data_IF_096030161132
#
_entry.id   IF_096030161132
#
_cell.length_a   1.000
_cell.length_b   1.000
_cell.length_c   1.000
_cell.angle_alpha   90.00
_cell.angle_beta   90.00
_cell.angle_gamma   90.00
#
_symmetry.space_group_name_H-M   'P 1'
#
loop_
_entity.id
_entity.type
_entity.pdbx_description
1 polymer ?
#
# COMPACT_ATOMS: atom_id res chain seq x y z
N UNK A 1 55.14 -51.96 -39.08
CA UNK A 1 54.55 -50.72 -39.62
C UNK A 1 53.77 -49.90 -40.23
N UNK A 2 52.66 -49.54 -39.38
CA UNK A 2 51.44 -49.41 -39.94
C UNK A 2 50.78 -47.85 -39.80
N UNK A 3 51.23 -46.59 -40.54
CA UNK A 3 51.05 -44.88 -40.52
C UNK A 3 49.64 -44.89 -40.23
N UNK A 4 49.12 -44.32 -38.93
CA UNK A 4 48.22 -43.80 -39.13
C UNK A 4 47.54 -42.30 -39.68
N UNK A 5 47.03 -41.92 -40.31
CA UNK A 5 46.39 -40.41 -40.59
C UNK A 5 45.41 -39.91 -39.72
N UNK A 6 45.71 -39.00 -39.35
CA UNK A 6 44.89 -38.05 -38.84
C UNK A 6 43.88 -37.19 -40.32
N UNK A 7 42.84 -37.19 -39.96
CA UNK A 7 42.08 -36.65 -40.63
C UNK A 7 41.49 -35.13 -39.66
N UNK A 8 41.64 -33.86 -40.20
CA UNK A 8 41.66 -32.73 -39.91
C UNK A 8 39.99 -32.49 -40.04
N UNK A 9 39.32 -32.33 -39.25
CA UNK A 9 37.58 -31.86 -39.19
C UNK A 9 37.79 -30.63 -39.31
N UNK A 10 37.12 -29.91 -40.12
CA UNK A 10 37.19 -27.98 -40.39
C UNK A 10 35.65 -28.19 -39.38
N UNK A 11 35.69 -26.95 -38.48
CA UNK A 11 34.97 -26.71 -37.58
C UNK A 11 34.41 -25.10 -38.45
N UNK A 12 32.97 -24.90 -38.77
CA UNK A 12 32.79 -23.91 -39.37
C UNK A 12 32.04 -23.20 -38.27
N UNK A 13 32.76 -22.01 -37.62
CA UNK A 13 32.39 -21.02 -36.54
C UNK A 13 31.29 -20.13 -37.12
N UNK A 14 30.19 -20.24 -36.67
CA UNK A 14 29.00 -19.77 -36.81
C UNK A 14 28.82 -18.50 -35.95
N UNK A 15 29.09 -17.31 -36.58
CA UNK A 15 29.13 -15.85 -35.58
C UNK A 15 28.28 -15.50 -35.28
N UNK A 16 27.77 -15.80 -34.05
CA UNK A 16 26.49 -15.20 -33.19
C UNK A 16 26.87 -13.06 -33.13
N UNK A 17 26.06 -12.97 -33.29
CA UNK A 17 26.01 -11.45 -33.58
C UNK A 17 25.24 -11.28 -31.83
N UNK A 18 26.09 -10.50 -31.26
CA UNK A 18 25.46 -10.06 -29.77
C UNK A 18 25.17 -8.56 -29.89
N UNK A 19 23.96 -8.75 -29.52
CA UNK A 19 23.29 -7.33 -29.58
C UNK A 19 22.82 -7.29 -27.90
N UNK A 20 24.06 -6.27 -27.99
CA UNK A 20 24.06 -5.49 -26.91
C UNK A 20 22.37 -4.40 -26.82
N UNK A 21 21.63 -5.13 -26.25
CA UNK A 21 20.46 -4.39 -25.75
C UNK A 21 21.39 -3.68 -24.28
N UNK A 22 21.54 -2.41 -24.37
CA UNK A 22 21.72 -1.20 -23.48
C UNK A 22 20.47 -1.53 -22.47
N UNK A 23 20.33 -2.14 -21.85
CA UNK A 23 19.72 -1.78 -20.13
C UNK A 23 20.02 -0.96 -19.70
N UNK A 24 19.64 0.38 -19.46
CA UNK A 24 19.49 1.83 -18.91
C UNK A 24 19.65 1.19 -17.62
N UNK A 25 20.65 0.93 -16.62
CA UNK A 25 21.13 1.20 -15.47
C UNK A 25 20.09 2.45 -14.61
N UNK A 26 19.12 2.42 -13.75
CA UNK A 26 17.97 3.15 -13.58
C UNK A 26 19.04 2.93 -11.90
N UNK A 27 18.98 4.33 -11.23
CA UNK A 27 20.06 4.19 -9.87
C UNK A 27 19.49 3.37 -8.95
N UNK A 28 20.58 2.92 -8.24
CA UNK A 28 19.92 2.03 -6.95
C UNK A 28 19.26 2.67 -6.29
N UNK A 29 18.34 3.48 -5.67
CA UNK A 29 18.01 4.11 -4.45
C UNK A 29 18.39 3.43 -3.21
N UNK A 30 19.39 4.23 -2.25
CA UNK A 30 19.71 3.81 -0.89
C UNK A 30 19.03 3.39 0.24
N UNK A 31 17.55 3.47 -0.14
CA UNK A 31 16.58 2.60 0.99
C UNK A 31 16.04 1.77 0.50
N UNK A 32 16.61 0.79 -0.08
CA UNK A 32 15.90 -0.54 -0.26
C UNK A 32 14.77 -0.87 -0.52
N UNK A 33 13.65 0.30 -1.13
CA UNK A 33 12.46 -0.61 -1.47
C UNK A 33 12.36 -0.73 -2.65
N UNK A 34 11.55 -1.79 -3.37
CA UNK A 34 11.28 -1.72 -4.96
C UNK A 34 10.28 -1.39 -5.20
N UNK A 35 10.36 -0.66 -5.38
CA UNK A 35 9.39 0.54 -6.00
C UNK A 35 8.51 -0.79 -7.31
N UNK A 36 7.03 -0.56 -6.35
CA UNK A 36 6.26 -1.72 -7.59
C UNK A 36 5.44 -0.76 -8.35
N UNK A 37 5.62 -0.87 -9.79
CA UNK A 37 5.45 -0.50 -10.54
C UNK A 37 3.94 -0.39 -10.78
N UNK A 38 2.76 0.05 -9.61
CA UNK A 38 1.64 0.14 -10.03
C UNK A 38 1.39 0.81 -11.49
N UNK A 39 0.19 0.04 -12.03
CA UNK A 39 -0.38 1.21 -13.10
C UNK A 39 -0.56 2.77 -12.56
N UNK A 40 0.30 3.82 -13.29
CA UNK A 40 -0.46 4.97 -12.70
C UNK A 40 -2.01 5.58 -12.66
N UNK A 41 -2.60 6.15 -11.70
CA UNK A 41 -3.67 6.35 -11.36
C UNK A 41 -3.91 7.89 -12.92
N UNK A 42 -5.16 7.63 -13.35
CA UNK A 42 -5.60 8.39 -14.06
C UNK A 42 -5.60 9.81 -13.39
N UNK A 43 -5.61 11.23 -14.25
CA UNK A 43 -6.26 12.01 -13.15
C UNK A 43 -7.56 12.81 -12.92
N UNK A 44 -7.63 12.80 -11.72
CA UNK A 44 -9.40 12.55 -11.11
C UNK A 44 -9.77 11.36 -11.24
N UNK A 45 -9.37 10.11 -11.42
CA UNK A 45 -9.25 8.68 -10.75
C UNK A 45 -9.57 8.20 -9.69
N UNK A 46 -9.38 6.91 -9.17
CA UNK A 46 -9.39 5.85 -8.35
C UNK A 46 -7.58 5.87 -8.30
N UNK A 47 -6.86 6.11 -7.26
CA UNK A 47 -5.64 6.29 -6.62
C UNK A 47 -4.93 5.67 -5.47
N UNK A 48 -4.35 4.65 -5.38
CA UNK A 48 -3.94 4.14 -4.29
C UNK A 48 -3.28 4.85 -2.97
N UNK A 49 -3.18 4.53 -1.73
CA UNK A 49 -2.55 5.11 -0.89
C UNK A 49 -1.16 5.13 -0.84
N UNK A 50 -0.17 4.10 -1.35
CA UNK A 50 0.92 3.79 -1.57
C UNK A 50 1.35 5.12 -2.69
N UNK A 51 0.61 5.00 -4.14
CA UNK A 51 0.78 6.20 -5.27
C UNK A 51 0.75 7.33 -4.34
N UNK A 52 -0.45 7.90 -3.55
CA UNK A 52 -0.92 9.05 -3.16
C UNK A 52 0.65 9.41 -2.41
N UNK A 53 1.23 9.16 -1.70
CA UNK A 53 2.62 8.89 -0.75
C UNK A 53 4.03 9.08 -1.68
N UNK A 54 3.92 8.59 -2.42
CA UNK A 54 5.03 8.09 -3.66
C UNK A 54 5.17 9.50 -4.49
N UNK A 55 3.70 10.15 -4.93
CA UNK A 55 3.46 11.54 -5.64
C UNK A 55 4.16 12.58 -4.40
N UNK A 56 3.67 12.89 -3.00
CA UNK A 56 3.91 13.33 -2.20
C UNK A 56 5.43 13.85 -2.26
N UNK A 57 6.70 12.11 -2.19
CA UNK A 57 7.67 12.00 -1.99
C UNK A 57 8.45 12.76 -2.93
N UNK A 58 8.21 12.73 -4.18
CA UNK A 58 8.40 12.70 -5.14
C UNK A 58 9.24 14.53 -5.41
N UNK A 59 8.09 15.00 -4.70
CA UNK A 59 8.18 16.86 -4.74
C UNK A 59 9.11 16.99 -3.45
N UNK A 60 9.20 16.13 -2.39
CA UNK A 60 10.27 16.22 -1.40
C UNK A 60 11.76 15.74 -2.11
N UNK A 61 12.01 15.09 -3.06
CA UNK A 61 13.33 14.37 -3.60
C UNK A 61 13.66 15.33 -4.63
N UNK A 62 12.53 16.04 -5.14
CA UNK A 62 13.17 17.03 -5.99
C UNK A 62 13.28 18.25 -5.93
N UNK A 63 13.23 18.60 -4.29
CA UNK A 63 13.59 19.97 -3.04
C UNK A 63 12.94 21.25 -3.96
N UNK A 64 11.32 20.20 -4.48
CA UNK A 64 9.95 21.85 -4.63
C UNK A 64 10.13 22.70 -3.50
N UNK A 65 10.72 24.20 -3.65
CA UNK A 65 10.75 25.23 -3.35
C UNK A 65 9.27 25.97 -3.19
N UNK A 66 8.30 26.42 -1.72
CA UNK A 66 7.39 27.33 -1.70
C UNK A 66 7.31 28.29 -2.45
N UNK A 67 6.36 28.33 -2.80
CA UNK A 67 5.69 29.47 -3.70
C UNK A 67 4.09 29.76 -3.64
N UNK A 68 3.81 30.77 -3.05
CA UNK A 68 2.22 31.25 -3.08
C UNK A 68 1.75 31.72 -4.30
N UNK A 69 2.53 32.31 -5.17
CA UNK A 69 1.89 33.02 -6.48
C UNK A 69 2.16 31.86 -7.40
N UNK A 70 0.94 31.47 -7.75
CA UNK A 70 0.36 30.38 -8.48
C UNK A 70 0.57 30.95 -9.84
N UNK A 71 1.36 31.38 -10.56
CA UNK A 71 1.41 31.67 -12.14
C UNK A 71 2.20 31.04 -12.48
N UNK A 72 1.83 31.42 -14.04
CA UNK A 72 2.53 30.04 -14.93
C UNK A 72 3.66 29.81 -15.15
N UNK A 73 4.32 30.72 -14.39
CA UNK A 73 6.10 30.10 -14.32
C UNK A 73 6.21 29.94 -13.23
N UNK A 74 5.46 30.00 -11.69
CA UNK A 74 5.97 29.06 -10.70
C UNK A 74 5.09 27.68 -10.76
N UNK A 75 4.63 27.76 -11.50
CA UNK A 75 4.02 25.63 -11.12
C UNK A 75 4.92 24.68 -11.28
N UNK A 76 5.04 23.76 -10.62
CA UNK A 76 5.50 22.87 -10.59
C UNK A 76 5.30 21.45 -11.68
N UNK A 77 5.47 20.82 -12.08
CA UNK A 77 5.13 19.54 -12.81
C UNK A 77 4.93 18.58 -11.61
N UNK A 78 4.17 17.53 -12.42
CA UNK A 78 3.68 16.08 -11.24
C UNK A 78 5.06 15.06 -11.81
N UNK A 79 4.69 13.74 -11.45
CA UNK A 79 5.24 12.99 -11.51
C UNK A 79 5.54 12.50 -12.77
N UNK A 80 4.36 12.33 -13.54
CA UNK A 80 4.22 11.95 -15.13
C UNK A 80 4.71 13.24 -15.88
N UNK A 81 4.65 14.41 -15.54
CA UNK A 81 5.13 16.01 -16.20
C UNK A 81 3.64 16.37 -17.22
N UNK A 82 2.83 15.64 -16.60
CA UNK A 82 1.68 16.36 -17.87
C UNK A 82 0.64 17.28 -17.00
N UNK A 83 0.54 17.39 -15.93
CA UNK A 83 0.12 18.44 -15.17
C UNK A 83 0.61 19.28 -14.14
N UNK A 84 0.65 20.39 -13.94
CA UNK A 84 0.90 21.69 -12.88
C UNK A 84 0.44 22.05 -12.04
N UNK A 85 1.13 22.12 -11.13
CA UNK A 85 0.56 22.80 -9.83
C UNK A 85 1.09 23.35 -8.74
N UNK A 86 0.53 24.38 -8.22
CA UNK A 86 1.22 25.40 -7.51
C UNK A 86 1.94 24.81 -6.03
N UNK A 87 3.35 25.57 -5.92
CA UNK A 87 3.91 25.01 -4.76
C UNK A 87 3.83 24.89 -3.80
N UNK A 88 2.73 25.07 -2.95
CA UNK A 88 2.31 25.60 -1.90
C UNK A 88 1.64 24.51 -1.17
N UNK A 89 0.68 24.09 0.25
CA UNK A 89 0.28 23.51 0.84
C UNK A 89 -0.96 22.53 0.15
N UNK A 90 -1.60 22.94 -0.68
CA UNK A 90 -2.97 22.71 -1.43
C UNK A 90 -2.61 22.00 -2.34
N UNK A 91 -1.59 22.75 -3.04
CA UNK A 91 -0.70 22.35 -4.90
C UNK A 91 -0.26 21.31 -4.72
N UNK A 92 0.54 20.81 -3.14
CA UNK A 92 1.06 19.59 -2.78
C UNK A 92 0.33 18.53 -2.89
N UNK A 93 -0.89 18.87 -2.22
CA UNK A 93 -1.77 17.60 -1.98
C UNK A 93 -2.88 17.37 -3.16
N UNK A 94 -3.08 18.62 -4.25
CA UNK A 94 -4.16 18.23 -5.31
C UNK A 94 -2.69 17.31 -6.37
N UNK A 95 -1.70 17.89 -6.19
CA UNK A 95 -0.99 17.01 -7.12
C UNK A 95 -0.34 15.39 -6.49
N UNK A 96 -0.93 15.73 -5.19
CA UNK A 96 -0.39 13.72 -4.57
C UNK A 96 -1.69 12.87 -5.52
N UNK A 97 -2.67 13.63 -4.97
CA UNK A 97 -4.50 12.99 -4.85
C UNK A 97 -4.75 12.99 -6.62
N UNK A 98 -3.55 13.69 -7.18
CA UNK A 98 -3.71 13.40 -9.08
C UNK A 98 -5.16 14.40 -9.42
N UNK A 99 -5.48 15.28 -8.49
CA UNK A 99 -6.61 16.32 -8.90
C UNK A 99 -6.06 17.47 -10.00
N UNK A 100 -7.00 17.56 -11.09
CA UNK A 100 -6.45 17.92 -12.49
C UNK A 100 -7.80 19.14 -12.43
N UNK A 101 -8.80 19.31 -11.57
CA UNK A 101 -9.82 20.15 -11.33
C UNK A 101 -9.06 21.86 -10.95
N UNK A 102 -9.33 23.25 -11.59
CA UNK A 102 -8.16 23.89 -11.37
C UNK A 102 -6.91 23.97 -11.85
N UNK A 103 -6.48 22.95 -13.13
CA UNK A 103 -4.32 23.35 -13.09
C UNK A 103 -4.38 24.55 -13.51
N UNK A 104 -5.03 25.40 -14.41
CA UNK A 104 -4.89 26.48 -14.92
C UNK A 104 -4.40 27.34 -13.67
N UNK A 105 -4.84 27.11 -12.51
CA UNK A 105 -4.75 27.78 -11.60
C UNK A 105 -3.81 27.39 -10.22
N UNK A 106 -3.56 25.72 -10.93
CA UNK A 106 -1.96 24.56 -10.41
C UNK A 106 -2.65 24.54 -8.88
N UNK A 107 -4.02 23.37 -9.24
CA UNK A 107 -4.28 23.13 -8.24
C UNK A 107 -5.64 23.50 -7.89
N UNK A 108 -6.36 22.79 -6.65
CA UNK A 108 -7.56 23.22 -5.52
C UNK A 108 -6.58 23.69 -4.52
N UNK A 109 -7.33 24.84 -3.76
CA UNK A 109 -7.20 26.02 -2.72
C UNK A 109 -7.46 25.47 -1.99
N UNK A 110 -7.32 25.93 -0.32
CA UNK A 110 -7.58 25.21 0.81
C UNK A 110 -9.43 25.34 0.99
N UNK A 111 -9.66 26.29 0.44
CA UNK A 111 -11.05 26.51 0.32
C UNK A 111 -11.86 25.96 -0.90
N UNK A 112 -11.32 25.22 -1.80
CA UNK A 112 -11.85 24.43 -2.74
C UNK A 112 -11.51 23.06 -2.35
N UNK A 113 -11.15 23.12 -1.49
CA UNK A 113 -11.30 21.67 -0.92
C UNK A 113 -12.46 21.16 0.45
N UNK A 114 -12.38 22.61 0.96
CA UNK A 114 -13.30 22.84 2.60
C UNK A 114 -15.02 22.74 1.39
N UNK A 115 -15.05 22.75 0.28
CA UNK A 115 -16.75 22.74 -0.53
C UNK A 115 -16.32 21.69 -1.42
N UNK A 116 -15.66 21.03 -1.88
CA UNK A 116 -15.83 19.34 -2.80
C UNK A 116 -16.70 18.84 -2.58
N UNK A 117 -17.24 18.05 -2.88
CA UNK A 117 -18.05 17.08 -2.94
C UNK A 117 -16.98 15.86 -3.06
N UNK A 118 -15.78 15.95 -3.77
CA UNK A 118 -14.98 14.70 -3.54
C UNK A 118 -14.22 14.34 -2.20
N UNK A 119 -14.55 15.29 -1.26
CA UNK A 119 -14.10 14.74 -0.07
C UNK A 119 -14.50 14.91 0.91
N UNK A 120 -14.49 13.89 1.87
CA UNK A 120 -15.13 13.34 2.89
C UNK A 120 -14.57 13.79 4.16
N UNK A 121 -14.90 14.25 5.09
CA UNK A 121 -14.74 15.22 6.12
C UNK A 121 -14.86 13.46 7.33
N UNK A 122 -13.48 12.61 8.20
CA UNK A 122 -13.89 11.79 8.76
C UNK A 122 -14.14 12.02 9.97
N UNK A 123 -15.21 11.43 10.81
CA UNK A 123 -15.31 11.20 12.37
C UNK A 123 -14.25 11.66 13.24
N UNK A 124 -13.13 11.42 13.25
CA UNK A 124 -11.99 11.99 13.90
C UNK A 124 -10.84 11.86 13.75
N UNK A 125 -9.79 12.64 14.53
CA UNK A 125 -8.32 12.14 13.38
C UNK A 125 -7.48 10.90 13.82
N UNK A 126 -8.43 10.23 14.70
CA UNK A 126 -8.15 8.42 14.34
C UNK A 126 -8.21 7.85 13.51
N UNK A 127 -8.96 8.31 12.68
CA UNK A 127 -9.50 7.50 11.65
C UNK A 127 -8.44 7.74 10.50
N UNK A 128 -7.84 8.68 10.49
CA UNK A 128 -6.74 9.04 9.03
C UNK A 128 -5.76 7.83 8.93
N UNK A 129 -5.98 7.67 7.45
CA UNK A 129 -4.82 6.79 7.13
C UNK A 129 -4.32 7.14 6.18
N UNK A 130 -2.73 6.67 6.11
CA UNK A 130 -1.71 7.27 4.82
C UNK A 130 -2.53 7.34 3.66
N UNK A 131 -1.90 8.76 3.15
CA UNK A 131 -2.70 9.42 1.76
C UNK A 131 -4.03 10.25 2.80
N UNK A 132 -4.30 10.34 3.88
CA UNK A 132 -5.52 11.59 4.19
C UNK A 132 -4.94 12.31 4.13
N UNK A 133 -5.71 13.75 4.68
CA UNK A 133 -4.89 14.54 4.71
C UNK A 133 -5.72 15.64 6.34
N UNK A 134 -5.15 16.50 6.70
CA UNK A 134 -5.60 17.11 7.70
C UNK A 134 -5.65 18.95 7.11
N UNK A 135 -6.73 19.84 7.08
CA UNK A 135 -7.50 20.48 6.49
C UNK A 135 -7.90 21.57 7.33
N UNK A 136 -7.30 23.09 6.95
CA UNK A 136 -8.02 24.35 8.08
C UNK A 136 -7.90 25.00 6.79
N UNK A 137 -8.88 26.40 6.58
CA UNK A 137 -8.93 27.18 6.01
C UNK A 137 -7.43 28.04 5.73
N UNK A 138 -6.51 27.74 4.92
CA UNK A 138 -5.89 28.73 4.42
C UNK A 138 -4.34 27.68 4.81
N UNK A 139 -4.82 26.74 4.99
CA UNK A 139 -3.45 25.48 5.20
C UNK A 139 -4.19 23.97 5.52
N UNK A 140 -3.07 22.79 4.70
CA UNK A 140 -3.24 21.48 4.69
C UNK A 140 -2.29 20.93 4.64
N UNK A 141 -2.19 19.71 4.92
CA UNK A 141 -0.70 19.18 5.21
C UNK A 141 -1.57 17.29 4.90
N UNK A 142 -1.17 16.52 3.84
CA UNK A 142 -1.45 15.24 3.79
C UNK A 142 -0.42 14.46 4.59
N UNK A 143 -1.57 13.22 5.43
CA UNK A 143 -1.34 12.62 6.89
C UNK A 143 -0.08 11.30 5.86
N UNK A 144 0.65 11.24 6.31
CA UNK A 144 1.64 9.83 6.08
C UNK A 144 1.48 8.72 7.12
N UNK A 145 2.02 9.18 8.24
CA UNK A 145 1.61 8.11 9.33
C UNK A 145 1.41 8.16 10.53
N UNK A 146 1.00 8.12 11.63
CA UNK A 146 1.35 8.55 13.48
C UNK A 146 2.67 8.36 13.44
N UNK A 147 3.10 9.02 14.95
CA UNK A 147 4.88 9.18 14.91
C UNK A 147 4.56 7.55 16.11
N UNK A 148 3.36 7.68 16.96
CA UNK A 148 3.12 5.93 17.48
C UNK A 148 1.73 5.29 17.02
N UNK A 149 1.83 4.50 16.57
CA UNK A 149 0.06 3.85 15.88
C UNK A 149 -0.49 3.62 17.44
N UNK A 150 0.20 2.94 18.63
CA UNK A 150 -0.26 3.00 19.40
C UNK A 150 -0.74 3.46 20.46
N UNK A 151 0.04 4.88 20.24
CA UNK A 151 -0.36 6.57 21.27
C UNK A 151 -0.24 8.01 20.14
N UNK A 152 -1.43 7.93 19.63
CA UNK A 152 -1.86 8.91 18.64
C UNK A 152 -1.76 10.57 19.39
N UNK A 153 -1.09 10.44 20.89
CA UNK A 153 -1.13 11.57 21.16
C UNK A 153 0.18 12.41 21.03
N UNK A 154 1.31 11.85 20.35
CA UNK A 154 2.51 11.86 20.16
C UNK A 154 2.34 12.33 18.61
N UNK A 155 1.49 12.81 17.72
CA UNK A 155 1.15 13.56 16.40
C UNK A 155 1.48 12.67 15.49
N UNK A 156 1.46 13.31 14.31
CA UNK A 156 1.97 12.70 12.99
C UNK A 156 2.70 12.84 12.03
N UNK A 157 3.63 12.06 11.52
CA UNK A 157 4.23 12.54 10.46
C UNK A 157 3.38 12.73 9.14
N UNK A 158 3.86 14.08 7.89
CA UNK A 158 3.06 14.47 7.38
C UNK A 158 4.12 14.89 5.83
N UNK A 159 3.14 15.08 4.95
CA UNK A 159 3.78 15.52 4.09
C UNK A 159 3.52 17.36 3.56
N UNK A 160 4.02 18.15 3.71
CA UNK A 160 3.77 19.60 3.83
C UNK A 160 5.02 20.58 2.93
N UNK A 161 4.52 21.72 2.69
CA UNK A 161 5.19 22.70 1.77
C UNK A 161 4.40 23.88 2.08
N UNK A 162 4.82 24.67 3.49
CA UNK A 162 4.34 25.72 4.07
C UNK A 162 5.09 27.24 3.89
N UNK A 163 4.64 28.14 3.66
CA UNK A 163 5.71 28.86 3.62
C UNK A 163 6.42 29.44 5.14
N UNK A 164 7.92 29.87 4.93
CA UNK A 164 8.80 29.74 6.04
C UNK A 164 9.07 31.51 6.07
N UNK A 165 8.24 32.04 5.74
CA UNK A 165 8.96 33.73 6.47
C UNK A 165 8.74 34.32 5.22
N UNK A 166 9.46 35.58 4.80
CA UNK A 166 9.42 36.60 3.82
C UNK A 166 9.93 35.96 2.68
N UNK A 167 9.03 36.25 1.18
CA UNK A 167 9.62 35.46 0.18
C UNK A 167 10.35 36.84 -0.55
N UNK A 168 11.40 36.26 -1.55
CA UNK A 168 12.25 36.79 -2.50
C UNK A 168 11.63 37.64 -3.13
N UNK A 169 11.84 38.13 -3.79
CA UNK A 169 11.62 39.67 -5.05
C UNK A 169 10.73 38.71 -6.07
N UNK A 170 10.89 36.91 -6.14
CA UNK A 170 9.76 36.24 -6.85
C UNK A 170 8.85 35.50 -6.58
N UNK A 171 8.49 35.94 -5.19
CA UNK A 171 7.75 34.75 -4.40
C UNK A 171 7.82 33.63 -3.41
N UNK A 172 9.09 33.27 -3.78
CA UNK A 172 9.64 32.09 -2.90
C UNK A 172 10.48 32.58 -1.89
N UNK A 173 9.62 31.15 -0.83
CA UNK A 173 10.33 31.18 0.33
C UNK A 173 11.21 30.05 0.54
N UNK A 174 12.17 30.21 2.13
CA UNK A 174 13.12 29.38 2.18
C UNK A 174 12.46 28.18 3.09
N UNK A 175 11.64 27.48 2.29
CA UNK A 175 10.86 26.34 2.92
C UNK A 175 10.48 25.18 1.29
N UNK A 176 10.71 24.14 1.84
CA UNK A 176 10.83 23.09 0.73
C UNK A 176 9.83 22.39 1.07
N UNK A 177 9.35 21.61 -0.05
CA UNK A 177 8.95 20.52 0.03
C UNK A 177 9.21 19.12 1.28
N UNK A 178 8.74 18.83 2.12
CA UNK A 178 9.24 18.49 3.61
C UNK A 178 8.15 16.91 3.59
N UNK A 179 9.04 15.75 4.03
CA UNK A 179 7.96 14.36 4.64
C UNK A 179 8.70 14.09 5.89
N UNK A 180 8.13 12.75 6.22
CA UNK A 180 8.82 12.04 7.46
C UNK A 180 10.04 11.91 7.33
N UNK A 181 10.83 11.76 6.25
CA UNK A 181 11.96 11.71 7.02
C UNK A 181 13.06 13.21 6.45
N UNK A 182 13.85 13.68 7.02
CA UNK A 182 14.67 14.97 7.20
C UNK A 182 14.68 14.97 5.44
N UNK A 183 14.67 16.30 4.97
CA UNK A 183 14.79 16.32 3.90
C UNK A 183 16.25 17.15 3.82
N UNK A 184 16.35 17.36 2.42
CA UNK A 184 17.94 17.97 2.15
C UNK A 184 18.45 19.37 2.47
N UNK A 185 17.45 19.86 3.19
CA UNK A 185 17.37 21.39 3.68
C UNK A 185 17.07 21.53 5.16
N UNK A 186 17.05 19.76 6.00
CA UNK A 186 17.34 20.01 7.48
C UNK A 186 15.63 20.29 7.71
N UNK A 187 14.60 19.53 6.72
CA UNK A 187 13.46 20.14 7.42
C UNK A 187 12.66 18.34 7.53
N UNK A 188 11.69 18.44 8.08
CA UNK A 188 10.88 17.57 8.27
C UNK A 188 9.02 17.73 8.29
N UNK A 189 8.56 16.54 7.77
CA UNK A 189 7.22 17.14 7.89
C UNK A 189 6.56 16.61 9.21
N UNK A 190 5.71 16.91 9.96
CA UNK A 190 5.37 16.46 11.75
C UNK A 190 4.21 17.62 12.22
N UNK A 191 3.35 16.93 12.51
CA UNK A 191 2.06 17.79 13.26
C UNK A 191 2.18 17.23 14.82
N UNK A 192 2.15 18.06 15.54
CA UNK A 192 1.76 18.10 17.16
C UNK A 192 -0.01 17.49 17.26
N UNK A 193 -0.12 16.55 17.85
CA UNK A 193 -1.51 15.70 18.33
C UNK A 193 -2.20 16.95 18.62
N UNK A 194 -1.79 18.33 19.54
CA UNK A 194 -2.59 19.41 20.00
C UNK A 194 -3.17 20.30 19.15
N UNK A 195 -2.10 20.33 17.76
CA UNK A 195 -2.48 20.89 16.57
C UNK A 195 -3.35 20.83 15.75
N UNK A 196 -3.38 19.63 15.40
CA UNK A 196 -4.18 18.96 14.50
C UNK A 196 -5.68 18.45 14.85
N UNK A 197 -5.63 18.38 16.40
CA UNK A 197 -7.35 18.59 17.02
C UNK A 197 -7.64 19.66 17.24
N UNK A 198 -6.69 20.83 17.83
CA UNK A 198 -7.41 22.47 17.59
C UNK A 198 -7.46 23.30 16.31
N UNK A 199 -7.38 22.28 15.48
CA UNK A 199 -6.89 23.73 14.42
C UNK A 199 -7.89 23.15 12.89
N UNK A 200 -7.28 21.50 12.96
CA UNK A 200 -7.83 20.85 11.21
C UNK A 200 -8.76 20.29 11.94
N UNK A 201 -9.74 19.64 10.33
CA UNK A 201 -10.53 18.33 10.60
C UNK A 201 -9.65 17.74 9.38
N UNK A 202 -9.82 16.55 10.00
CA UNK A 202 -9.33 14.83 9.12
C UNK A 202 -9.84 14.75 7.71
N UNK A 203 -9.83 15.26 6.46
CA UNK A 203 -10.31 14.57 5.40
C UNK A 203 -9.94 13.47 4.44
N UNK A 204 -10.56 13.13 4.20
CA UNK A 204 -10.02 12.12 2.59
C UNK A 204 -10.30 12.33 1.55
N UNK A 205 -9.91 12.40 0.56
CA UNK A 205 -10.02 12.21 -0.81
C UNK A 205 -11.34 10.97 -1.15
N UNK A 206 -12.30 11.08 -2.11
CA UNK A 206 -13.40 10.06 -2.14
C UNK A 206 -12.77 8.88 -2.89
N UNK A 207 -11.83 9.30 -3.68
CA UNK A 207 -11.46 7.99 -4.77
C UNK A 207 -9.78 7.38 -4.60
N UNK A 208 -9.58 7.97 -2.78
CA UNK A 208 -8.39 6.83 -2.39
C UNK A 208 -9.29 5.94 -2.60
N UNK A 209 -8.49 4.57 -2.86
CA UNK A 209 -8.45 3.25 -2.37
C UNK A 209 -6.78 2.50 -1.81
N UNK A 210 -7.55 1.67 -0.77
CA UNK A 210 -6.38 1.30 -0.02
C UNK A 210 -5.70 0.36 -1.32
N UNK A 211 -4.19 0.49 -0.83
CA UNK A 211 -3.12 -0.34 -1.70
C UNK A 211 -3.69 -1.65 -1.71
N UNK A 212 -4.22 -2.20 -3.59
CA UNK A 212 -3.92 -3.65 -3.30
C UNK A 212 -2.62 -4.16 -2.92
N UNK A 213 -2.23 -4.18 -2.23
CA UNK A 213 -1.79 -5.02 -1.45
C UNK A 213 -2.37 -6.25 -1.78
N UNK A 214 -2.07 -7.41 -2.26
CA UNK A 214 -2.60 -8.65 -2.63
C UNK A 214 -3.24 -9.11 -1.23
N UNK A 215 -4.50 -8.67 -0.95
CA UNK A 215 -5.58 -8.96 -0.19
C UNK A 215 -5.47 -10.50 0.48
N UNK A 216 -5.22 -11.43 -0.64
CA UNK A 216 -4.55 -12.48 -0.77
C UNK A 216 -3.17 -12.43 -0.26
N UNK A 217 -2.12 -11.47 0.29
CA UNK A 217 -1.31 -11.90 0.28
C UNK A 217 -0.78 -12.05 1.56
N UNK A 218 0.19 -12.33 2.01
CA UNK A 218 0.80 -12.90 3.18
C UNK A 218 2.08 -12.00 3.95
N UNK A 219 1.76 -10.61 3.88
CA UNK A 219 2.95 -9.94 4.09
C UNK A 219 2.90 -9.83 6.24
N UNK A 220 3.46 -10.84 6.64
CA UNK A 220 2.97 -10.66 7.86
C UNK A 220 4.38 -9.68 8.99
N UNK A 221 5.16 -9.21 8.21
CA UNK A 221 6.21 -8.50 8.46
C UNK A 221 5.96 -6.60 8.55
N UNK A 222 5.03 -6.85 7.45
CA UNK A 222 4.23 -5.20 7.20
C UNK A 222 6.04 -4.81 6.24
N UNK A 223 6.40 -5.25 5.54
CA UNK A 223 7.86 -4.76 4.68
C UNK A 223 7.26 -4.52 3.55
N UNK A 224 6.38 -4.72 2.92
CA UNK A 224 5.65 -4.87 1.96
C UNK A 224 5.65 -5.58 0.73
N UNK A 225 6.83 -7.13 1.23
CA UNK A 225 6.95 -8.33 0.40
C UNK A 225 6.11 -9.52 1.16
N UNK A 226 5.29 -10.12 0.21
CA UNK A 226 4.68 -11.43 -0.07
C UNK A 226 5.68 -12.09 0.95
N UNK A 227 5.27 -13.15 1.97
CA UNK A 227 5.73 -13.88 2.75
C UNK A 227 5.08 -15.19 2.49
N UNK A 228 5.95 -16.85 3.01
CA UNK A 228 5.81 -17.56 3.09
C UNK A 228 5.21 -18.35 3.93
N UNK A 229 4.33 -19.25 4.23
CA UNK A 229 3.70 -19.84 5.37
C UNK A 229 3.27 -21.53 4.96
N UNK A 230 3.02 -22.07 6.20
CA UNK A 230 2.96 -23.04 6.40
C UNK A 230 2.84 -24.08 7.74
N UNK A 231 2.10 -25.01 7.88
CA UNK A 231 1.76 -25.89 9.34
C UNK A 231 2.72 -27.13 9.15
N UNK A 232 3.49 -27.56 9.85
CA UNK A 232 4.08 -28.69 10.00
C UNK A 232 4.29 -28.96 11.24
N UNK A 233 3.87 -30.09 11.46
CA UNK A 233 4.22 -30.75 13.07
C UNK A 233 3.93 -30.26 14.19
N UNK A 234 3.03 -29.58 14.03
CA UNK A 234 1.72 -28.73 14.71
C UNK A 234 2.08 -27.38 15.32
N UNK A 235 3.19 -26.75 14.53
CA UNK A 235 3.55 -25.67 14.10
C UNK A 235 3.49 -24.61 13.21
N UNK A 236 3.17 -23.67 13.30
CA UNK A 236 2.72 -22.56 12.05
C UNK A 236 4.71 -22.01 11.92
N UNK A 237 4.78 -22.28 10.31
CA UNK A 237 6.26 -21.62 10.07
C UNK A 237 5.95 -20.27 8.82
N UNK A 238 6.96 -19.25 9.21
CA UNK A 238 6.64 -18.28 8.63
C UNK A 238 8.14 -18.30 7.65
N UNK A 239 8.31 -18.10 6.63
CA UNK A 239 9.45 -17.40 5.53
C UNK A 239 9.14 -15.89 5.02
N UNK A 240 9.81 -14.60 5.16
CA UNK A 240 9.74 -13.32 5.10
C UNK A 240 10.02 -13.61 3.42
N UNK A 241 9.21 -12.98 2.56
CA UNK A 241 10.36 -12.81 1.50
C UNK A 241 11.18 -11.38 1.42
N UNK A 242 12.18 -12.05 0.18
CA UNK A 242 13.32 -10.65 -0.03
C UNK A 242 13.07 -10.29 -1.39
N UNK A 243 12.11 -10.22 -1.78
CA UNK A 243 11.63 -9.42 -2.64
C UNK A 243 12.71 -9.58 -4.11
N UNK A 244 13.46 -10.68 -4.42
CA UNK A 244 13.92 -11.59 -5.32
C UNK A 244 13.84 -12.67 -5.29
N UNK A 245 12.66 -12.94 -5.09
CA UNK A 245 11.95 -14.76 -5.53
C UNK A 245 13.11 -15.69 -4.51
N UNK A 246 13.66 -15.26 -3.21
CA UNK A 246 14.17 -15.88 -2.32
C UNK A 246 13.57 -15.96 -1.05
N UNK A 247 13.43 -16.60 0.06
CA UNK A 247 12.96 -16.09 1.55
C UNK A 247 14.27 -16.24 2.28
N UNK A 248 13.79 -15.55 3.32
CA UNK A 248 14.60 -15.55 4.92
C UNK A 248 14.49 -16.95 5.29
N UNK A 249 15.21 -17.32 6.32
CA UNK A 249 14.99 -18.65 7.25
C UNK A 249 13.84 -18.29 8.05
N UNK A 250 13.04 -19.82 8.52
CA UNK A 250 12.00 -20.02 8.83
C UNK A 250 11.97 -19.77 10.11
N UNK A 251 10.41 -18.52 10.67
CA UNK A 251 10.27 -18.14 11.53
C UNK A 251 9.33 -19.10 12.26
N UNK A 252 9.63 -19.58 13.80
CA UNK A 252 8.20 -20.76 14.34
C UNK A 252 7.69 -20.23 14.81
N UNK A 253 6.09 -20.08 14.76
CA UNK A 253 5.50 -19.33 15.10
C UNK A 253 4.21 -20.19 16.02
N UNK A 254 4.50 -20.43 17.46
CA UNK A 254 3.83 -21.45 18.19
C UNK A 254 3.62 -22.73 17.79
N UNK A 255 2.70 -23.44 18.72
CA UNK A 255 2.28 -24.66 18.59
C UNK A 255 0.66 -24.83 18.52
N UNK A 256 0.37 -25.92 18.17
CA UNK A 256 -1.19 -25.77 18.46
C UNK A 256 -2.18 -26.12 16.85
N UNK A 257 -1.21 -26.02 16.14
CA UNK A 257 -1.80 -25.90 14.33
C UNK A 257 -2.27 -27.23 13.93
N UNK A 258 -2.00 -28.03 14.85
CA UNK A 258 -2.76 -29.38 14.25
C UNK A 258 -3.91 -29.62 13.95
N UNK A 259 -4.50 -28.99 15.33
CA UNK A 259 -6.14 -29.26 15.24
C UNK A 259 -6.89 -27.99 14.32
N UNK A 260 -6.40 -27.61 13.49
CA UNK A 260 -6.71 -26.24 12.70
C UNK A 260 -6.69 -27.11 11.46
N UNK A 261 -7.89 -26.26 10.28
CA UNK A 261 -7.41 -26.24 9.16
C UNK A 261 -6.17 -25.75 8.35
N UNK A 262 -5.78 -26.08 7.26
CA UNK A 262 -4.92 -25.25 6.57
C UNK A 262 -5.24 -23.88 6.60
N UNK A 263 -4.53 -22.91 7.27
CA UNK A 263 -4.56 -21.86 7.24
C UNK A 263 -4.19 -21.05 6.28
N UNK A 264 -5.30 -19.75 6.17
CA UNK A 264 -4.91 -18.57 4.86
C UNK A 264 -5.23 -17.37 5.41
N UNK A 265 -4.38 -16.70 4.74
CA UNK A 265 -3.94 -14.69 4.85
C UNK A 265 -4.96 -13.96 4.45
N UNK A 266 -4.69 -13.22 4.76
CA UNK A 266 -5.90 -11.79 4.33
C UNK A 266 -5.46 -10.53 5.57
N UNK A 267 -5.72 -9.53 5.14
CA UNK A 267 -6.09 -8.33 5.82
C UNK A 267 -7.88 -8.30 5.93
N UNK A 268 -8.26 -9.27 7.11
CA UNK A 268 -9.78 -8.99 7.71
C UNK A 268 -10.09 -7.80 8.33
N UNK A 269 -9.45 -7.36 9.04
CA UNK A 269 -10.08 -6.45 9.79
C UNK A 269 -9.70 -4.94 9.11
N UNK A 270 -9.65 -4.80 7.72
CA UNK A 270 -8.67 -3.41 7.04
C UNK A 270 -7.65 -2.51 8.02
N UNK A 271 -6.88 -3.38 8.78
CA UNK A 271 -5.70 -2.33 9.13
C UNK A 271 -4.42 -2.21 8.40
N UNK A 272 -4.72 -3.11 7.36
CA UNK A 272 -3.05 -2.98 6.70
C UNK A 272 -2.36 -4.05 7.02
N UNK A 273 -2.56 -5.50 7.52
CA UNK A 273 -1.63 -6.03 7.58
C UNK A 273 -2.53 -7.21 7.73
N UNK A 274 -1.15 -8.36 7.43
CA UNK A 274 -1.91 -9.91 6.81
C UNK A 274 -2.04 -10.61 8.44
N UNK A 275 -3.63 -11.37 8.19
CA UNK A 275 -4.53 -11.75 9.21
C UNK A 275 -4.41 -12.98 8.89
N UNK A 276 -4.67 -13.58 10.00
CA UNK A 276 -5.12 -15.55 9.55
C UNK A 276 -6.29 -15.76 9.70
N UNK A 277 -6.61 -16.82 9.20
CA UNK A 277 -7.51 -17.35 9.08
C UNK A 277 -7.94 -18.60 9.05
N UNK A 278 -8.18 -19.83 9.32
CA UNK A 278 -8.12 -21.26 10.01
C UNK A 278 -9.94 -21.88 10.59
N UNK A 279 -10.17 -22.67 10.40
CA UNK A 279 -11.16 -23.53 10.97
C UNK A 279 -10.60 -24.65 11.99
N UNK A 280 -11.42 -24.05 12.64
CA UNK A 280 -10.82 -25.86 14.01
C UNK A 280 -12.44 -26.46 14.66
N UNK A 281 -12.88 -27.36 14.25
CA UNK A 281 -14.27 -27.46 15.21
C UNK A 281 -15.30 -27.56 14.80
N UNK A 282 -15.45 -26.73 13.06
CA UNK A 282 -16.78 -26.18 12.94
C UNK A 282 -16.70 -24.60 13.28
N UNK A 283 -15.92 -24.17 13.72
CA UNK A 283 -16.05 -23.04 14.41
C UNK A 283 -14.38 -21.51 13.24
N UNK A 284 -14.59 -21.11 12.89
CA UNK A 284 -14.02 -20.08 11.94
C UNK A 284 -13.26 -18.94 12.75
N UNK A 285 -12.03 -19.24 13.43
CA UNK A 285 -10.90 -18.58 13.91
C UNK A 285 -10.04 -17.36 13.13
N UNK A 286 -10.21 -16.03 13.64
CA UNK A 286 -8.85 -15.22 12.82
C UNK A 286 -8.22 -14.35 14.16
N UNK A 287 -6.95 -14.59 13.51
CA UNK A 287 -6.00 -14.23 14.37
C UNK A 287 -5.65 -12.55 13.56
N UNK A 288 -5.45 -11.29 14.01
CA UNK A 288 -5.17 -10.36 13.56
C UNK A 288 -3.56 -10.04 13.78
N UNK A 289 -3.39 -9.83 12.45
CA UNK A 289 -1.52 -9.33 12.38
C UNK A 289 -1.18 -8.40 12.91
N UNK A 290 0.22 -8.12 13.67
CA UNK A 290 0.92 -7.33 14.17
C UNK A 290 1.94 -6.45 13.13
N UNK A 291 1.85 -6.94 12.10
CA UNK A 291 3.11 -6.58 11.37
C UNK A 291 4.22 -6.87 11.77
N UNK A 292 4.70 -7.89 12.34
CA UNK A 292 5.86 -8.31 12.68
C UNK A 292 6.10 -10.09 12.99
N UNK A 293 5.66 -10.61 12.16
CA UNK A 293 5.39 -11.88 12.17
C UNK A 293 4.90 -12.65 13.75
N UNK A 294 4.11 -11.80 14.33
CA UNK A 294 3.17 -12.33 15.44
C UNK A 294 1.50 -11.64 15.16
N UNK A 295 0.82 -12.66 15.90
CA UNK A 295 -0.79 -12.54 16.05
C UNK A 295 -1.24 -12.28 17.24
N UNK A 296 -2.30 -11.40 17.11
CA UNK A 296 -2.87 -11.16 18.70
C UNK A 296 -3.86 -12.96 18.83
N UNK A 297 -4.32 -12.63 20.11
CA UNK A 297 -5.26 -13.94 20.46
C UNK A 297 -6.23 -14.03 19.05
N UNK A 298 -6.65 -15.66 19.08
CA UNK A 298 -7.89 -15.56 18.44
C UNK A 298 -8.86 -15.06 18.54
N UNK A 299 -10.00 -14.71 17.54
CA UNK A 299 -11.29 -14.37 17.69
C UNK A 299 -12.00 -15.60 16.84
N UNK A 300 -13.12 -16.27 17.59
CA UNK A 300 -13.99 -16.89 17.22
C UNK A 300 -15.00 -16.22 16.37
N UNK A 301 -15.29 -16.44 15.25
CA UNK A 301 -16.16 -16.19 14.11
C UNK A 301 -17.59 -16.42 13.84
N UNK A 302 -17.98 -17.90 14.48
CA UNK A 302 -18.76 -18.56 14.58
C UNK A 302 -18.75 -19.70 14.17
N UNK A 303 -19.95 -20.84 14.00
CA UNK A 303 -20.32 -21.49 13.89
C UNK A 303 -20.60 -22.42 12.21
N UNK A 304 -20.34 -23.30 12.00
CA UNK A 304 -21.08 -24.27 10.26
C UNK A 304 -19.95 -23.90 9.30
N UNK A 305 -18.67 -23.68 9.74
CA UNK A 305 -17.84 -23.81 8.95
C UNK A 305 -16.65 -24.78 8.91
N UNK A 306 -17.67 -26.25 9.17
CA UNK A 306 -17.34 -27.46 8.89
C UNK A 306 -16.95 -28.11 7.28
N UNK A 307 -18.04 -27.72 6.38
CA UNK A 307 -17.88 -28.24 4.89
C UNK A 307 -17.08 -27.79 4.36
N UNK A 308 -16.20 -26.34 5.09
CA UNK A 308 -14.99 -25.56 3.70
C UNK A 308 -13.94 -25.71 4.84
N UNK A 309 -13.72 -26.68 5.75
CA UNK A 309 -12.26 -26.64 6.22
C UNK A 309 -11.28 -27.03 5.34
N UNK A 310 -11.30 -28.02 4.11
CA UNK A 310 -10.43 -28.68 3.68
C UNK A 310 -10.12 -27.86 2.59
N UNK A 311 -11.18 -26.77 2.11
CA UNK A 311 -11.08 -25.72 1.14
C UNK A 311 -10.89 -24.38 0.89
N UNK A 312 -10.94 -24.01 2.49
CA UNK A 312 -10.88 -22.37 2.99
C UNK A 312 -9.47 -21.82 2.48
N UNK A 313 -9.94 -20.63 1.50
CA UNK A 313 -9.06 -19.73 0.98
C UNK A 313 -9.72 -18.41 1.14
N UNK A 314 -8.43 -17.46 1.07
CA UNK A 314 -8.13 -15.87 0.96
C UNK A 314 -8.54 -15.67 -0.59
N UNK A 315 -9.86 -14.63 -1.15
CA UNK A 315 -9.62 -14.80 -2.73
C UNK A 315 -9.64 -13.17 -2.76
N UNK A 316 -9.04 -12.46 -1.71
CA UNK A 316 -8.59 -11.08 -1.98
C UNK A 316 -10.02 -10.18 -1.87
N UNK A 317 -10.04 -8.77 -2.57
CA UNK A 317 -10.89 -8.16 -2.65
C UNK A 317 -12.10 -8.53 -4.04
N UNK A 318 -12.89 -9.66 -3.58
CA UNK A 318 -13.33 -9.85 -5.42
C UNK A 318 -14.85 -9.15 -5.84
N UNK A 319 -15.39 -8.25 -4.91
CA UNK A 319 -16.37 -7.24 -5.46
C UNK A 319 -16.15 -5.63 -5.25
N UNK A 320 -14.68 -5.61 -4.91
CA UNK A 320 -14.37 -4.12 -5.20
C UNK A 320 -14.70 -3.53 -3.95
N UNK A 321 -15.06 -3.95 -2.56
CA UNK A 321 -15.58 -3.03 -1.64
C UNK A 321 -14.16 -2.40 -0.94
N UNK A 322 -12.67 -2.83 -0.54
CA UNK A 322 -11.74 -2.72 -0.51
C UNK A 322 -11.67 -3.90 0.78
N UNK A 323 -12.40 -4.89 0.46
CA UNK A 323 -12.51 -5.91 2.25
C UNK A 323 -11.53 -7.08 1.28
N UNK A 324 -10.54 -7.72 1.94
CA UNK A 324 -10.69 -9.34 1.85
C UNK A 324 -11.76 -10.45 1.97
N UNK A 325 -11.94 -10.63 1.01
CA UNK A 325 -13.19 -12.34 1.01
C UNK A 325 -12.68 -13.45 1.11
N UNK A 326 -13.48 -14.16 1.88
CA UNK A 326 -12.85 -15.33 1.91
C UNK A 326 -13.64 -16.35 0.71
N UNK A 327 -13.25 -17.31 0.45
CA UNK A 327 -14.08 -18.84 -0.49
C UNK A 327 -13.70 -19.84 -0.07
N UNK A 328 -14.51 -21.07 -0.60
CA UNK A 328 -14.47 -22.02 -0.09
C UNK A 328 -15.20 -23.13 -0.69
N UNK A 329 -14.89 -24.10 -1.07
CA UNK A 329 -15.73 -25.24 -2.02
C UNK A 329 -16.44 -26.26 -1.31
N UNK A 330 -17.91 -26.70 -1.25
CA UNK A 330 -18.34 -27.41 -0.82
C UNK A 330 -19.50 -28.42 -1.61
N UNK A 331 -19.76 -29.29 -1.84
CA UNK A 331 -20.65 -29.54 -2.87
C UNK A 331 -20.51 -29.47 -4.58
N UNK A 332 -19.26 -29.03 -4.64
CA UNK A 332 -18.91 -28.65 -5.89
C UNK A 332 -19.38 -27.52 -6.11
N UNK A 333 -19.85 -26.55 -4.85
CA UNK A 333 -20.13 -25.13 -5.30
C UNK A 333 -19.26 -24.54 -4.84
N UNK A 334 -18.72 -23.23 -5.15
CA UNK A 334 -17.73 -21.88 -4.71
C UNK A 334 -18.94 -21.27 -3.79
N UNK A 335 -18.32 -20.94 -2.73
CA UNK A 335 -19.07 -20.26 -1.03
C UNK A 335 -17.89 -19.02 -1.73
N UNK A 336 -18.61 -17.72 -1.30
CA UNK A 336 -17.83 -16.42 -1.17
C UNK A 336 -18.39 -16.02 -0.21
N UNK A 337 -17.68 -15.45 0.78
CA UNK A 337 -17.85 -14.54 2.09
C UNK A 337 -17.55 -13.11 1.68
N UNK A 338 -18.40 -12.16 1.37
CA UNK A 338 -17.82 -11.10 1.46
C UNK A 338 -17.16 -10.63 2.76
N UNK A 339 -15.73 -9.90 3.11
CA UNK A 339 -15.40 -9.30 4.44
C UNK A 339 -15.91 -7.93 4.48
N UNK A 340 -16.12 -7.71 5.75
CA UNK A 340 -16.77 -6.68 6.35
C UNK A 340 -15.55 -5.17 7.20
N UNK A 341 -14.24 -5.78 6.92
CA UNK A 341 -13.15 -5.03 7.61
C UNK A 341 -12.89 -4.86 8.78
N UNK A 342 -13.72 -5.98 9.72
CA UNK A 342 -13.84 -5.81 11.01
C UNK A 342 -13.39 -7.14 11.71
N UNK A 343 -12.92 -8.53 11.31
CA UNK A 343 -12.77 -9.36 11.01
C UNK A 343 -14.14 -10.24 11.02
N UNK A 344 -15.05 -9.78 10.39
CA UNK A 344 -16.94 -10.61 10.43
C UNK A 344 -17.15 -10.70 8.68
N UNK A 345 -17.73 -11.70 8.72
CA UNK A 345 -18.27 -11.84 7.02
C UNK A 345 -19.52 -11.45 6.74
N UNK A 346 -19.95 -11.35 5.19
CA UNK A 346 -21.52 -11.32 5.26
C UNK A 346 -22.03 -12.99 4.99
N UNK A 347 -23.30 -12.96 4.72
CA UNK A 347 -23.71 -14.36 4.34
C UNK A 347 -23.01 -14.91 2.92
N UNK A 348 -22.83 -16.42 2.83
CA UNK A 348 -22.23 -16.95 1.95
C UNK A 348 -22.74 -16.99 0.58
N UNK A 349 -22.31 -16.27 -0.27
CA UNK A 349 -22.95 -16.13 -1.52
C UNK A 349 -22.77 -17.66 -2.42
N UNK A 350 -23.69 -18.32 -3.25
CA UNK A 350 -22.85 -19.55 -3.81
C UNK A 350 -22.68 -19.29 -5.64
N UNK A 351 -21.78 -19.54 -6.09
CA UNK A 351 -21.29 -19.21 -7.16
C UNK A 351 -21.22 -20.22 -8.67
N UNK A 352 -22.39 -20.91 -8.41
CA UNK A 352 -22.82 -22.55 -9.13
C UNK A 352 -21.61 -23.35 -8.87
N UNK A 353 -21.91 -24.63 -9.69
CA UNK A 353 -21.28 -25.87 -9.10
C UNK A 353 -20.16 -26.09 -10.22
N UNK A 354 -19.52 -26.96 -10.42
CA UNK A 354 -18.42 -27.73 -11.14
C UNK A 354 -16.83 -27.39 -10.58
N UNK A 355 -16.82 -27.34 -9.19
CA UNK A 355 -15.56 -25.90 -8.88
C UNK A 355 -14.59 -27.52 -8.14
N UNK A 356 -14.90 -28.62 -8.10
CA UNK A 356 -14.22 -29.50 -6.88
C UNK A 356 -13.15 -30.21 -7.83
N UNK A 357 -12.93 -30.12 -9.28
CA UNK A 357 -11.49 -30.75 -9.93
C UNK A 357 -10.72 -29.88 -9.28
N UNK A 358 -10.93 -28.55 -9.05
CA UNK A 358 -9.72 -27.56 -8.93
C UNK A 358 -9.53 -27.45 -7.70
N UNK A 359 -10.60 -27.80 -6.78
CA UNK A 359 -10.22 -28.08 -5.24
C UNK A 359 -10.01 -29.62 -4.63
N UNK A 360 -9.00 -30.09 -5.01
CA UNK A 360 -9.22 -31.83 -4.20
C UNK A 360 -8.76 -31.55 -2.87
N UNK A 361 -10.00 -32.44 -2.26
CA UNK A 361 -9.99 -32.37 -0.84
C UNK A 361 -8.75 -33.42 0.01
#
# INVERSE_FOLDING_TARGET
MRKFHRSLGRWLAAGFTLVLATLGLTAVDVAGIPRQAHAASSPNGMITRSEVLARAQNWVERNVRYNKTRGSATLITDVEGDNRYGPDCSGLVSMAWHITANAAKGGNSTSDFLRSADIDTLPSMHHLLPGDAILREGHMELFARWKNEADHSQGAWTYSLNGAGNPDGNGWENDWAKGPAVNSHGQRGDESWSSMTSQYIPVRYSRIVNDMHSKSGSDFNSDGIGDVFATFNGALYIWNGRGNNTFADAITYGAGWSAYSRPTAGDFNNDGRSDLAAIKDGVLHIWSGRGNNTFAEAIDIGRGWSPYAATLMTLGDVNRDGQADLGAVDGGALHIWNGRGNNTFADAIAIGRGWDPYFPH
#
